data_IF_273223925548
#
_entry.id   IF_273223925548
#
_cell.length_a   1.000
_cell.length_b   1.000
_cell.length_c   1.000
_cell.angle_alpha   90.00
_cell.angle_beta   90.00
_cell.angle_gamma   90.00
#
_symmetry.space_group_name_H-M   'P 1'
#
loop_
_entity.id
_entity.type
_entity.pdbx_description
1 polymer ?
#
# COMPACT_ATOMS: atom_id res chain seq x y z
N UNK A 1 -11.02 40.70 23.45
CA UNK A 1 -11.13 39.45 22.66
C UNK A 1 -11.14 39.94 21.35
N UNK A 2 -10.10 39.63 20.57
CA UNK A 2 -10.15 39.38 19.55
C UNK A 2 -11.00 38.44 18.82
N UNK A 3 -11.79 38.86 18.07
CA UNK A 3 -12.86 38.24 17.18
C UNK A 3 -12.52 38.08 16.05
N UNK A 4 -12.13 36.46 16.21
CA UNK A 4 -11.77 35.61 14.18
C UNK A 4 -12.88 35.98 13.44
N UNK A 5 -12.76 36.58 12.39
CA UNK A 5 -13.86 36.71 11.43
C UNK A 5 -14.02 35.46 10.20
N UNK A 6 -14.75 35.03 10.88
CA UNK A 6 -15.08 33.51 10.34
C UNK A 6 -15.00 33.12 8.66
N UNK A 7 -15.40 34.48 8.12
CA UNK A 7 -14.74 34.59 6.56
C UNK A 7 -13.52 34.78 6.10
N UNK A 8 -13.04 35.48 6.83
CA UNK A 8 -11.43 35.24 6.65
C UNK A 8 -10.54 34.45 7.26
N UNK A 9 -10.96 33.57 8.37
CA UNK A 9 -10.68 31.87 8.31
C UNK A 9 -11.04 31.36 6.79
N UNK A 10 -12.04 30.85 6.62
CA UNK A 10 -12.80 30.03 5.35
C UNK A 10 -11.80 30.40 4.50
N UNK A 11 -11.66 31.81 4.07
CA UNK A 11 -10.61 31.82 2.72
C UNK A 11 -9.29 31.99 2.68
N UNK A 12 -8.61 31.86 3.81
CA UNK A 12 -7.05 31.31 4.43
C UNK A 12 -6.83 30.15 4.47
N UNK A 13 -8.32 29.10 4.80
CA UNK A 13 -8.14 27.73 4.68
C UNK A 13 -7.87 27.41 3.29
N UNK A 14 -9.08 28.17 2.64
CA UNK A 14 -9.31 27.42 1.32
C UNK A 14 -8.04 27.60 0.46
N UNK A 15 -7.47 29.11 0.24
CA UNK A 15 -6.27 29.36 -0.51
C UNK A 15 -5.37 28.29 0.03
N UNK A 16 -4.77 28.18 1.44
CA UNK A 16 -4.07 27.11 1.66
C UNK A 16 -4.32 25.65 1.15
N UNK A 17 -5.49 25.48 0.52
CA UNK A 17 -6.18 24.12 0.90
C UNK A 17 -6.19 23.72 -0.88
N UNK A 18 -6.58 24.82 -1.65
CA UNK A 18 -5.68 24.63 -3.34
C UNK A 18 -4.85 25.11 -3.66
N UNK A 19 -3.73 24.95 -2.59
CA UNK A 19 -2.39 25.46 -2.74
C UNK A 19 -1.35 24.12 -3.08
N UNK A 20 -2.02 23.11 -2.52
CA UNK A 20 -1.30 21.61 -2.40
C UNK A 20 -2.55 21.03 -2.89
N UNK A 21 -3.84 21.24 -3.45
CA UNK A 21 -4.46 20.67 -4.59
C UNK A 21 -3.72 20.42 -5.38
N UNK A 22 -3.13 21.99 -6.12
CA UNK A 22 -2.90 22.53 -7.48
C UNK A 22 -0.90 22.11 -7.59
N UNK A 23 -0.30 21.71 -6.56
CA UNK A 23 1.08 21.42 -6.48
C UNK A 23 1.42 20.05 -7.11
N UNK A 24 0.61 19.25 -7.82
CA UNK A 24 0.86 18.05 -8.55
C UNK A 24 0.45 18.34 -10.00
N UNK A 25 0.15 19.43 -10.40
CA UNK A 25 -0.45 19.95 -11.49
C UNK A 25 0.61 21.21 -11.94
N UNK A 26 1.64 21.99 -10.78
CA UNK A 26 2.45 22.70 -11.24
C UNK A 26 3.75 21.81 -11.67
N UNK A 27 3.85 20.76 -11.44
CA UNK A 27 5.63 19.98 -11.32
C UNK A 27 6.16 19.53 -10.54
N UNK A 28 5.16 19.62 -9.10
CA UNK A 28 5.34 19.05 -7.56
C UNK A 28 5.46 17.95 -7.96
N UNK A 29 6.81 17.25 -7.64
CA UNK A 29 7.05 15.80 -7.62
C UNK A 29 6.01 14.93 -7.04
N UNK A 30 5.21 14.26 -7.94
CA UNK A 30 4.25 12.69 -7.68
C UNK A 30 5.18 12.45 -6.37
N UNK A 31 4.33 12.50 -5.39
CA UNK A 31 5.22 11.93 -3.93
C UNK A 31 4.72 10.27 -4.38
N UNK A 32 5.90 9.76 -5.10
CA UNK A 32 6.38 8.43 -5.23
C UNK A 32 4.99 7.27 -3.93
N UNK A 33 4.54 6.80 -4.02
CA UNK A 33 3.37 6.36 -3.41
C UNK A 33 4.09 4.62 -2.73
N UNK A 34 4.30 4.77 -1.53
CA UNK A 34 5.38 3.68 -0.79
C UNK A 34 4.91 2.56 -1.78
N UNK A 35 6.18 2.22 -2.33
CA UNK A 35 5.60 0.80 -3.06
C UNK A 35 5.75 -0.05 -2.08
N UNK A 36 4.59 -0.98 -1.69
CA UNK A 36 4.20 -1.86 -0.61
C UNK A 36 5.32 -2.86 -1.46
N UNK A 37 6.69 -2.89 -0.62
CA UNK A 37 7.18 -4.15 -1.14
C UNK A 37 7.85 -5.44 0.20
N UNK A 38 7.08 -6.55 -0.25
CA UNK A 38 5.97 -7.47 0.33
C UNK A 38 7.81 -7.98 0.36
N UNK A 39 8.16 -7.83 1.42
CA UNK A 39 9.41 -8.79 2.20
C UNK A 39 9.05 -9.72 3.03
N UNK A 40 10.00 -10.93 3.31
CA UNK A 40 10.25 -12.13 4.13
C UNK A 40 9.13 -12.79 3.54
N UNK A 41 8.43 -12.80 2.32
CA UNK A 41 7.62 -14.32 1.46
C UNK A 41 8.84 -15.55 2.29
N UNK A 42 8.68 -16.59 2.79
CA UNK A 42 9.18 -17.49 2.54
C UNK A 42 9.67 -18.27 0.98
N UNK A 43 10.98 -19.19 0.78
CA UNK A 43 11.09 -19.65 -0.49
C UNK A 43 10.95 -21.00 -0.69
N UNK A 44 10.27 -21.56 -1.71
CA UNK A 44 10.36 -22.63 -1.86
C UNK A 44 11.99 -23.87 -2.51
N UNK A 45 12.10 -23.91 -1.56
CA UNK A 45 13.96 -24.27 -2.14
C UNK A 45 13.94 -25.66 -2.95
N UNK A 46 12.84 -26.89 -2.64
CA UNK A 46 13.25 -27.99 -3.16
C UNK A 46 11.55 -28.53 -4.59
N UNK A 47 10.81 -27.11 -4.45
CA UNK A 47 10.18 -27.03 -5.74
C UNK A 47 8.75 -27.53 -5.34
N UNK A 48 7.75 -28.26 -5.53
CA UNK A 48 6.15 -28.52 -5.40
C UNK A 48 6.17 -30.09 -5.85
N UNK A 49 5.60 -31.17 -4.90
CA UNK A 49 5.38 -32.11 -5.11
C UNK A 49 3.99 -32.21 -4.53
N UNK A 50 3.66 -33.78 -4.85
CA UNK A 50 1.85 -34.03 -4.90
C UNK A 50 1.95 -35.65 -5.01
N UNK A 51 0.30 -35.91 -4.14
CA UNK A 51 0.59 -37.33 -3.40
C UNK A 51 -0.67 -37.54 -3.14
N UNK A 52 -1.03 -38.71 -2.80
CA UNK A 52 -2.66 -39.44 -1.99
C UNK A 52 -3.53 -38.86 -2.49
N UNK A 53 -3.80 -39.15 -3.89
CA UNK A 53 -4.54 -38.84 -5.23
C UNK A 53 -5.92 -39.51 -5.11
N UNK A 54 -7.38 -39.31 -5.05
CA UNK A 54 -8.36 -39.81 -5.36
C UNK A 54 -8.90 -39.46 -6.58
N UNK A 55 -9.84 -40.07 -7.06
CA UNK A 55 -10.77 -40.10 -8.33
C UNK A 55 -10.67 -38.29 -8.66
N UNK A 56 -10.98 -37.64 -7.19
CA UNK A 56 -11.42 -36.16 -7.31
C UNK A 56 -10.79 -35.23 -6.27
N UNK A 57 -9.28 -35.87 -5.70
CA UNK A 57 -8.64 -34.80 -4.94
C UNK A 57 -7.23 -35.24 -5.11
N UNK A 58 -6.52 -34.66 -4.82
CA UNK A 58 -4.89 -34.63 -4.30
C UNK A 58 -4.63 -33.43 -3.47
N UNK A 59 -3.23 -34.10 -3.08
CA UNK A 59 -2.48 -33.63 -2.04
C UNK A 59 -1.48 -33.04 -2.43
N UNK A 60 -1.11 -31.47 -2.35
CA UNK A 60 0.49 -30.92 -3.01
C UNK A 60 1.22 -30.13 -2.11
N UNK A 61 2.20 -30.21 -1.36
CA UNK A 61 3.25 -29.75 -0.53
C UNK A 61 4.72 -29.29 -1.41
N UNK A 62 5.03 -28.61 -0.71
CA UNK A 62 6.57 -28.04 -0.71
C UNK A 62 6.90 -27.45 0.68
N UNK A 63 8.91 -27.64 0.77
CA UNK A 63 9.25 -27.01 1.69
C UNK A 63 9.87 -25.68 1.44
N UNK A 64 9.16 -25.22 2.68
CA UNK A 64 9.89 -23.46 2.53
C UNK A 64 11.10 -23.34 3.61
N UNK A 65 11.93 -22.48 3.29
CA UNK A 65 13.12 -22.19 4.33
C UNK A 65 12.29 -21.40 5.64
N UNK A 66 11.17 -21.24 5.73
CA UNK A 66 10.85 -20.51 6.95
C UNK A 66 9.38 -20.79 7.30
N UNK A 67 8.80 -20.30 8.21
CA UNK A 67 7.31 -20.52 8.50
C UNK A 67 7.23 -19.20 7.22
N UNK A 68 5.49 -18.98 7.13
CA UNK A 68 4.98 -18.29 6.22
C UNK A 68 4.14 -17.39 7.56
N UNK A 69 4.03 -15.96 7.30
CA UNK A 69 3.75 -15.35 8.67
C UNK A 69 2.42 -14.08 7.53
#
# INVERSE_FOLDING_TARGET
MTSLDRRNFLRTGTALGAGIAAAPVLGGTAAAAPAYVVSGRPELTHGVQSGDATADSAVVWGRADRPGR
#
